data_IF_736352797234
#
_entry.id   IF_736352797234
#
_cell.length_a   1.000
_cell.length_b   1.000
_cell.length_c   1.000
_cell.angle_alpha   90.00
_cell.angle_beta   90.00
_cell.angle_gamma   90.00
#
_symmetry.space_group_name_H-M   'P 1'
#
loop_
_entity.id
_entity.type
_entity.pdbx_description
1 polymer ?
#
# COMPACT_ATOMS: atom_id res chain seq x y z
N UNK A 1 19.18 -14.95 18.53
CA UNK A 1 18.32 -13.87 19.02
C UNK A 1 18.20 -12.73 18.30
N UNK A 2 18.83 -11.36 18.04
CA UNK A 2 19.04 -10.83 17.18
C UNK A 2 19.09 -11.06 16.03
N UNK A 3 19.97 -11.27 15.30
CA UNK A 3 20.45 -11.09 14.20
C UNK A 3 19.58 -12.78 13.22
N UNK A 4 18.37 -13.76 14.25
CA UNK A 4 17.41 -14.30 13.52
C UNK A 4 16.19 -13.60 13.65
N UNK A 5 16.01 -12.55 14.40
CA UNK A 5 14.77 -11.59 14.43
C UNK A 5 15.05 -10.65 13.39
N UNK A 6 16.17 -10.42 12.70
CA UNK A 6 16.51 -9.58 11.33
C UNK A 6 16.43 -10.24 10.35
N UNK A 7 16.53 -11.40 10.13
CA UNK A 7 16.19 -12.44 9.13
C UNK A 7 15.14 -13.01 8.87
N UNK A 8 14.42 -13.21 9.91
CA UNK A 8 12.90 -13.20 9.98
C UNK A 8 12.34 -12.07 9.40
N UNK A 9 12.83 -10.33 9.64
CA UNK A 9 12.01 -9.56 9.07
C UNK A 9 12.26 -9.08 7.98
N UNK A 10 13.78 -9.88 6.99
CA UNK A 10 14.37 -9.71 6.25
C UNK A 10 13.65 -10.52 5.17
N UNK A 11 12.99 -12.01 5.71
CA UNK A 11 12.07 -12.56 4.64
C UNK A 11 10.75 -12.83 4.91
N UNK A 12 9.95 -11.58 5.89
CA UNK A 12 8.93 -11.12 6.13
C UNK A 12 8.29 -10.83 4.02
N UNK A 13 7.00 -11.39 3.71
CA UNK A 13 6.74 -10.93 2.72
C UNK A 13 4.89 -10.97 3.14
N UNK A 14 4.23 -9.50 2.57
CA UNK A 14 2.86 -9.23 2.79
C UNK A 14 2.26 -10.46 2.02
N UNK A 15 1.22 -10.56 3.47
CA UNK A 15 -0.22 -11.59 2.90
C UNK A 15 -1.09 -11.68 1.84
N UNK A 16 -0.82 -12.66 0.69
CA UNK A 16 -1.85 -12.51 -0.63
C UNK A 16 -3.02 -13.06 -0.05
N UNK A 17 -3.72 -11.94 -0.38
CA UNK A 17 -5.62 -12.10 0.03
C UNK A 17 -6.17 -12.31 -1.54
N UNK A 18 -6.78 -13.35 -1.45
CA UNK A 18 -7.56 -13.80 -2.49
C UNK A 18 -8.79 -12.97 -3.07
N UNK A 19 -8.66 -12.25 -3.77
CA UNK A 19 -10.23 -11.49 -4.08
C UNK A 19 -11.67 -12.13 -3.59
N UNK A 20 -11.66 -13.64 -4.16
CA UNK A 20 -12.94 -13.74 -3.43
C UNK A 20 -13.29 -13.97 -1.89
N UNK A 21 -12.05 -13.90 -1.20
CA UNK A 21 -12.33 -12.95 0.39
C UNK A 21 -12.65 -11.60 0.60
N UNK A 22 -12.07 -10.79 0.06
CA UNK A 22 -12.51 -9.25 -0.26
C UNK A 22 -13.75 -9.36 -0.23
N UNK A 23 -13.88 -9.64 -1.87
CA UNK A 23 -15.78 -9.18 -2.91
C UNK A 23 -16.06 -10.47 -2.82
N UNK A 24 -17.45 -10.63 -1.18
CA UNK A 24 -18.66 -12.44 -1.48
C UNK A 24 -19.36 -12.00 -2.71
N UNK A 25 -19.18 -12.79 -3.91
CA UNK A 25 -20.19 -12.09 -4.55
C UNK A 25 -21.46 -12.87 -4.62
N UNK A 26 -22.86 -13.22 -4.93
CA UNK A 26 -23.73 -14.16 -4.93
C UNK A 26 -23.47 -14.60 -6.06
N UNK A 27 -24.03 -15.95 -6.72
CA UNK A 27 -24.01 -16.37 -8.33
C UNK A 27 -24.57 -15.56 -9.09
N UNK A 28 -25.85 -14.84 -8.89
CA UNK A 28 -26.39 -13.42 -9.43
C UNK A 28 -25.41 -12.09 -9.09
N UNK A 29 -24.69 -11.45 -9.79
CA UNK A 29 -24.04 -10.61 -9.88
C UNK A 29 -24.67 -9.91 -11.49
N UNK A 30 -25.62 -8.94 -10.78
CA UNK A 30 -25.90 -8.13 -12.31
C UNK A 30 -24.53 -7.32 -12.93
N UNK A 31 -23.59 -7.10 -11.91
CA UNK A 31 -22.54 -5.78 -12.24
C UNK A 31 -21.09 -6.42 -13.17
N UNK A 32 -21.00 -5.44 -14.46
CA UNK A 32 -20.02 -6.35 -14.73
C UNK A 32 -18.93 -5.46 -14.28
N UNK A 33 -17.96 -5.89 -13.45
CA UNK A 33 -16.81 -5.19 -13.10
C UNK A 33 -15.59 -6.16 -13.30
N UNK A 34 -13.98 -5.96 -13.64
CA UNK A 34 -13.21 -6.68 -13.09
C UNK A 34 -12.46 -6.20 -12.24
N UNK A 35 -12.38 -7.41 -10.98
CA UNK A 35 -11.26 -7.48 -9.96
C UNK A 35 -9.88 -7.26 -11.03
N UNK A 36 -8.88 -6.38 -9.83
CA UNK A 36 -7.67 -6.50 -10.15
C UNK A 36 -7.02 -6.60 -9.09
N UNK A 37 -5.46 -7.26 -9.32
CA UNK A 37 -4.84 -6.95 -7.91
C UNK A 37 -3.40 -6.33 -8.76
N UNK A 38 -2.84 -5.66 -7.57
CA UNK A 38 -1.77 -5.02 -7.79
C UNK A 38 -0.57 -4.67 -7.12
N UNK A 39 0.46 -4.88 -6.84
CA UNK A 39 1.78 -4.69 -5.89
C UNK A 39 2.37 -3.93 -6.81
N UNK A 40 2.68 -3.14 -6.17
CA UNK A 40 3.86 -1.89 -6.27
C UNK A 40 4.96 -2.30 -5.27
N UNK A 41 6.53 -2.21 -5.22
CA UNK A 41 7.75 -2.34 -4.71
C UNK A 41 8.46 -1.43 -5.22
N UNK A 42 9.01 -0.44 -4.09
CA UNK A 42 10.03 0.83 -4.48
C UNK A 42 10.77 1.16 -3.28
N UNK A 43 11.99 0.99 -3.62
CA UNK A 43 12.84 1.39 -2.42
C UNK A 43 13.37 2.64 -2.72
N UNK A 44 12.88 3.36 -1.47
CA UNK A 44 13.46 4.53 -1.05
C UNK A 44 14.49 5.28 -0.18
N UNK A 45 15.36 5.75 -0.63
CA UNK A 45 16.56 6.12 0.15
C UNK A 45 15.83 7.41 1.50
N UNK A 46 16.29 7.71 2.54
CA UNK A 46 15.66 8.14 3.83
C UNK A 46 16.93 9.71 3.47
N UNK A 47 16.68 10.12 2.64
CA UNK A 47 17.48 11.57 2.02
C UNK A 47 16.22 12.46 2.26
N UNK A 48 15.12 12.09 1.87
CA UNK A 48 13.85 13.32 2.16
C UNK A 48 12.97 13.19 3.01
N UNK A 49 12.21 14.18 3.50
CA UNK A 49 11.52 14.30 4.26
C UNK A 49 10.19 13.82 4.21
N UNK A 50 10.09 13.62 2.84
CA UNK A 50 8.58 13.00 1.98
C UNK A 50 8.88 12.20 0.62
N UNK A 51 7.99 11.26 0.74
CA UNK A 51 8.41 10.57 -0.53
C UNK A 51 6.87 10.16 -1.27
N UNK A 52 6.36 10.28 -2.42
CA UNK A 52 4.95 9.78 -2.86
C UNK A 52 5.18 8.64 -3.44
N UNK A 53 4.26 7.41 -3.25
CA UNK A 53 3.70 6.44 -4.19
C UNK A 53 2.69 6.34 -4.54
N UNK A 54 2.31 6.37 -5.79
CA UNK A 54 1.41 6.12 -6.67
C UNK A 54 0.89 4.81 -6.38
N UNK A 55 -0.38 4.12 -6.35
CA UNK A 55 -0.88 3.22 -6.28
C UNK A 55 -1.44 2.60 -7.51
N UNK A 56 -1.91 3.49 -8.47
CA UNK A 56 -1.68 3.28 -10.02
C UNK A 56 -1.16 4.66 -10.67
N UNK A 57 -0.46 3.69 -11.77
CA UNK A 57 0.67 4.82 -12.71
C UNK A 57 -0.64 5.66 -13.89
N UNK A 58 -0.35 6.34 -14.69
CA UNK A 58 -1.46 7.15 -15.06
C UNK A 58 -1.17 6.62 -16.30
N UNK A 59 -0.83 5.45 -16.82
CA UNK A 59 -1.03 4.77 -18.08
C UNK A 59 -2.09 3.80 -17.42
N UNK A 60 -2.40 2.87 -16.78
CA UNK A 60 -2.81 2.33 -16.10
C UNK A 60 -3.97 2.75 -15.62
N UNK A 61 -4.41 4.14 -15.43
CA UNK A 61 -5.84 4.93 -14.89
C UNK A 61 -5.95 5.65 -16.51
N UNK A 62 -5.18 6.05 -17.45
CA UNK A 62 -6.05 6.15 -18.58
C UNK A 62 -6.68 4.97 -19.19
N UNK A 63 -6.09 3.88 -19.30
CA UNK A 63 -6.35 2.71 -19.75
C UNK A 63 -7.87 1.79 -19.29
N UNK A 64 -7.72 2.21 -17.74
CA UNK A 64 -9.13 1.99 -17.12
C UNK A 64 -10.26 2.39 -17.65
N UNK A 65 -10.47 4.06 -17.62
CA UNK A 65 -11.09 4.79 -17.69
C UNK A 65 -11.83 5.00 -19.18
N UNK A 66 -11.23 4.08 -20.24
CA UNK A 66 -11.55 3.64 -21.49
C UNK A 66 -13.25 3.08 -21.37
N UNK A 67 -12.94 1.81 -20.24
CA UNK A 67 -14.13 0.81 -20.00
C UNK A 67 -15.10 1.23 -18.73
N UNK A 68 -14.33 1.69 -17.76
CA UNK A 68 -14.89 1.56 -16.35
C UNK A 68 -14.95 3.35 -15.93
N UNK A 69 -16.45 3.27 -15.38
CA UNK A 69 -16.51 4.87 -15.38
C UNK A 69 -16.06 5.13 -13.73
N UNK A 70 -15.75 3.88 -12.50
CA UNK A 70 -14.96 3.94 -11.58
C UNK A 70 -14.22 3.21 -10.91
N UNK A 71 -13.38 3.38 -10.40
CA UNK A 71 -12.42 2.41 -10.01
C UNK A 71 -12.86 2.37 -8.35
N UNK A 72 -12.94 1.04 -8.26
CA UNK A 72 -13.24 0.50 -6.48
C UNK A 72 -11.84 0.05 -5.85
N UNK A 73 -11.20 0.95 -4.96
CA UNK A 73 -9.96 0.13 -3.85
C UNK A 73 -10.94 -0.70 -2.52
N UNK A 74 -11.02 -1.10 -2.37
CA UNK A 74 -11.82 -2.65 -1.63
C UNK A 74 -10.55 -2.90 -0.95
N UNK A 75 -9.69 -3.05 -1.44
CA UNK A 75 -8.50 -3.58 0.08
C UNK A 75 -7.32 -2.48 -0.66
N UNK A 76 -6.36 -1.84 0.44
CA UNK A 76 -5.00 -1.55 0.24
C UNK A 76 -4.14 -1.88 1.36
N UNK A 77 -3.23 -2.70 0.95
CA UNK A 77 -2.11 -3.06 2.18
C UNK A 77 -0.72 -1.98 1.79
N UNK A 78 -0.83 -1.55 2.56
CA UNK A 78 0.98 -1.38 2.67
C UNK A 78 2.32 -2.02 3.89
N UNK A 79 3.14 -2.69 2.98
CA UNK A 79 4.12 -2.88 3.89
C UNK A 79 5.36 -2.10 3.85
N UNK A 80 5.87 -1.73 4.92
CA UNK A 80 7.43 -0.93 5.14
C UNK A 80 8.45 -1.70 5.60
N UNK A 81 9.52 -1.87 5.44
CA UNK A 81 10.25 -2.44 5.41
C UNK A 81 12.17 -1.83 5.35
N UNK A 82 12.47 -1.82 6.88
CA UNK A 82 14.24 -0.97 6.62
C UNK A 82 14.82 -2.35 5.88
N UNK A 83 15.66 -1.63 4.81
CA UNK A 83 16.68 -2.82 4.57
C UNK A 83 18.46 -2.80 5.28
N UNK A 84 18.57 -1.98 6.26
CA UNK A 84 19.42 -1.38 6.77
C UNK A 84 19.44 -2.23 8.02
N UNK A 85 20.90 -2.93 8.69
CA UNK A 85 20.43 -4.05 9.66
C UNK A 85 20.90 -3.47 10.91
N UNK A 86 20.75 -1.96 10.65
CA UNK A 86 20.56 -1.54 12.24
C UNK A 86 19.07 -0.64 12.22
N UNK A 87 18.31 -0.73 13.07
CA UNK A 87 17.13 -0.32 13.24
C UNK A 87 17.22 1.07 13.35
N UNK A 88 16.41 2.10 12.80
CA UNK A 88 16.54 3.54 12.61
C UNK A 88 15.79 3.88 13.67
N UNK A 89 16.06 4.58 15.01
CA UNK A 89 15.05 5.37 15.62
C UNK A 89 14.54 6.30 15.44
N UNK A 90 13.48 6.52 14.21
CA UNK A 90 12.66 7.49 13.47
C UNK A 90 11.22 6.64 13.11
N UNK A 91 10.59 7.84 13.69
CA UNK A 91 9.37 7.28 13.21
C UNK A 91 9.15 7.42 11.33
N UNK A 92 7.68 6.98 11.05
CA UNK A 92 7.47 7.45 9.47
C UNK A 92 5.88 7.70 9.60
N UNK A 93 5.43 8.56 9.01
CA UNK A 93 4.16 8.74 8.82
C UNK A 93 3.72 8.06 7.72
N UNK A 94 2.77 6.91 7.53
CA UNK A 94 2.23 6.76 6.09
C UNK A 94 1.01 7.14 5.64
N UNK A 95 1.03 7.87 4.80
CA UNK A 95 -1.02 8.26 4.53
C UNK A 95 -1.14 8.24 3.14
N UNK A 96 -1.86 7.26 3.68
CA UNK A 96 -3.57 7.10 2.01
C UNK A 96 -4.03 7.94 1.84
N UNK A 97 -3.77 8.53 0.94
CA UNK A 97 -4.54 10.03 0.19
C UNK A 97 -5.21 9.78 -1.34
N UNK A 98 -6.47 10.62 -1.50
CA UNK A 98 -6.56 10.90 -2.82
C UNK A 98 -6.03 12.04 -3.85
N UNK A 99 -4.60 11.42 -4.21
CA UNK A 99 -3.95 12.91 -4.98
C UNK A 99 -4.95 13.57 -6.08
N UNK A 100 -6.39 13.22 -6.52
CA UNK A 100 -7.46 14.36 -6.78
C UNK A 100 -7.19 15.38 -5.98
N UNK A 101 -7.29 15.56 -4.77
CA UNK A 101 -7.72 16.76 -4.39
C UNK A 101 -6.23 17.78 -4.05
N UNK A 102 -6.58 18.95 -3.70
CA UNK A 102 -5.10 19.68 -3.85
C UNK A 102 -4.49 19.81 -2.31
N UNK A 103 -5.91 20.24 -1.31
CA UNK A 103 -5.64 20.53 -0.15
C UNK A 103 -5.02 19.19 0.57
N UNK A 104 -4.28 18.78 1.55
CA UNK A 104 -3.86 17.89 2.15
C UNK A 104 -4.80 17.00 3.17
N UNK A 105 -5.42 18.25 3.56
CA UNK A 105 -6.09 17.42 4.74
C UNK A 105 -7.45 16.62 4.14
N UNK A 106 -8.07 17.34 3.04
CA UNK A 106 -9.21 17.00 2.92
C UNK A 106 -9.12 15.88 1.88
N UNK A 107 -7.73 15.66 1.14
CA UNK A 107 -7.41 14.31 0.75
C UNK A 107 -7.15 12.95 1.53
N UNK A 108 -7.27 13.21 2.71
CA UNK A 108 -6.51 12.33 3.90
C UNK A 108 -7.36 11.13 3.43
N UNK A 109 -7.31 9.84 3.57
CA UNK A 109 -8.17 8.63 3.65
C UNK A 109 -7.94 8.07 4.97
N UNK A 110 -6.41 7.77 5.50
CA UNK A 110 -6.16 7.07 6.30
C UNK A 110 -4.55 7.60 6.72
N UNK A 111 -3.99 7.95 8.10
CA UNK A 111 -2.69 7.54 8.19
C UNK A 111 -2.18 6.89 9.57
N UNK A 112 -1.31 6.64 9.30
CA UNK A 112 -0.34 5.40 10.42
C UNK A 112 1.16 6.02 10.73
N UNK A 113 1.50 5.94 12.25
CA UNK A 113 2.73 6.26 12.25
C UNK A 113 3.25 5.38 12.98
N UNK A 114 4.50 4.81 12.68
CA UNK A 114 5.04 3.66 13.40
C UNK A 114 6.85 4.04 13.36
N UNK A 115 7.39 3.24 14.37
CA UNK A 115 8.94 3.49 13.96
C UNK A 115 9.22 2.28 13.58
N UNK A 116 10.73 2.76 12.57
CA UNK A 116 11.60 1.86 12.05
C UNK A 116 12.18 0.49 13.10
N UNK A 117 12.36 1.20 14.50
CA UNK A 117 12.66 0.18 15.17
C UNK A 117 12.32 -0.74 15.58
N UNK A 118 10.44 -1.18 14.98
CA UNK A 118 10.28 -1.77 15.89
C UNK A 118 9.98 -3.61 15.12
N UNK A 119 10.28 -2.98 13.52
CA UNK A 119 10.20 -3.78 12.67
C UNK A 119 9.15 -3.27 11.59
N UNK A 120 9.03 -5.08 10.57
CA UNK A 120 7.82 -4.22 9.61
C UNK A 120 6.71 -3.81 9.52
N UNK A 121 6.08 -3.06 9.46
CA UNK A 121 4.74 -2.37 9.70
C UNK A 121 3.89 -2.40 8.19
N UNK A 122 2.61 -3.49 8.93
CA UNK A 122 1.63 -3.99 8.09
C UNK A 122 -0.06 -2.75 8.62
N UNK A 123 -0.76 -2.20 7.64
CA UNK A 123 -2.22 -2.12 7.77
C UNK A 123 -3.05 -2.52 7.10
#
# INVERSE_FOLDING_TARGET
>A
ILDEIIKQWQNWKTPKILNKKIYKYNSFNPFNFTERIQTIEQTIKITKTQQNIHLLDEKTIKELAKNFKYIHFALVQVTIKLLTRQGLNSSILACLRDARHLNFDDSLIRATETNLCNGPVYF
#
